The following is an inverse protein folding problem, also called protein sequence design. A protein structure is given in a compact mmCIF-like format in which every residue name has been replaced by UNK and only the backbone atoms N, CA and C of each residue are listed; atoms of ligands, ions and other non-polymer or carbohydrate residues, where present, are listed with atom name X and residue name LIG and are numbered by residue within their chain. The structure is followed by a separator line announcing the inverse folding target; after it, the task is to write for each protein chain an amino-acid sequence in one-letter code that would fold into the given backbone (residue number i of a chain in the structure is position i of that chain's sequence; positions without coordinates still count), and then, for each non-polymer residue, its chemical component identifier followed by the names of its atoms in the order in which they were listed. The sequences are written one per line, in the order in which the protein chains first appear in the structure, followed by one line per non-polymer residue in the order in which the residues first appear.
data_IF_949234429625
#
_entry.id   IF_949234429625
#
_cell.length_a   1.000
_cell.length_b   1.000
_cell.length_c   1.000
_cell.angle_alpha   90.00
_cell.angle_beta   90.00
_cell.angle_gamma   90.00
#
_symmetry.space_group_name_H-M   'P 1'
#
loop_
_entity.id
_entity.type
_entity.pdbx_description
1 polymer ?
#
# COMPACT_ATOMS: atom_id res chain seq x y z
N UNK A 1 -2.63 -18.26 -1.37
CA UNK A 1 -2.48 -17.37 -0.44
C UNK A 1 -1.74 -16.61 -1.64
N UNK A 2 -1.84 -15.35 -1.16
CA UNK A 2 -1.31 -14.05 -2.07
C UNK A 2 -0.02 -13.86 -1.21
N UNK A 3 0.87 -12.86 -2.02
CA UNK A 3 1.78 -12.49 -1.00
C UNK A 3 0.88 -10.48 -0.34
N UNK A 4 1.85 -10.13 0.12
CA UNK A 4 1.10 -8.66 1.07
C UNK A 4 2.18 -7.90 0.61
N UNK A 5 1.73 -6.40 0.50
CA UNK A 5 2.69 -5.59 -0.04
C UNK A 5 1.94 -4.12 0.38
N UNK A 6 2.61 -3.21 1.39
CA UNK A 6 2.50 -2.05 1.56
C UNK A 6 2.78 -0.87 0.58
N UNK A 7 1.80 -0.49 0.38
CA UNK A 7 2.23 0.39 -0.86
C UNK A 7 1.86 2.09 -0.75
N UNK A 8 2.93 3.20 -0.43
CA UNK A 8 2.81 4.28 0.09
C UNK A 8 1.74 5.37 -1.36
N UNK A 9 0.98 6.35 -0.86
CA UNK A 9 0.41 7.08 -1.93
C UNK A 9 1.39 7.97 -1.94
N UNK A 10 1.86 8.35 -3.41
CA UNK A 10 2.76 9.01 -3.83
C UNK A 10 2.17 10.61 -3.72
N UNK A 11 1.09 10.89 -3.48
CA UNK A 11 0.08 11.72 -4.07
C UNK A 11 -0.81 12.77 -2.22
N UNK A 12 -0.67 12.96 -2.04
CA UNK A 12 -1.82 13.26 -0.82
C UNK A 12 -3.12 14.15 -1.29
N UNK A 13 -3.87 13.89 -1.98
CA UNK A 13 -5.24 13.97 -2.69
C UNK A 13 -5.99 12.48 -2.45
N UNK A 14 -6.77 13.34 -1.92
CA UNK A 14 -7.58 11.61 -2.09
C UNK A 14 -8.27 11.62 -3.13
N UNK A 15 -8.67 11.78 -4.50
CA UNK A 15 -8.86 11.46 -5.91
C UNK A 15 -7.79 10.75 -6.37
N UNK A 16 -6.59 11.00 -5.90
CA UNK A 16 -5.45 10.11 -6.35
C UNK A 16 -5.27 8.76 -5.56
N UNK A 17 -5.51 8.74 -4.61
CA UNK A 17 -5.57 7.52 -3.46
C UNK A 17 -6.69 6.62 -3.94
N UNK A 18 -7.58 7.52 -3.91
CA UNK A 18 -8.88 6.58 -4.52
C UNK A 18 -8.60 5.65 -6.06
N UNK A 19 -8.25 6.32 -6.93
CA UNK A 19 -7.96 6.31 -7.83
C UNK A 19 -6.84 5.04 -7.70
N UNK A 20 -5.76 5.06 -6.86
CA UNK A 20 -5.03 4.11 -6.94
C UNK A 20 -5.29 3.08 -6.42
N UNK A 21 -6.31 2.88 -5.50
CA UNK A 21 -7.17 1.49 -4.93
C UNK A 21 -7.95 1.21 -5.75
N UNK A 22 -8.56 1.82 -6.87
CA UNK A 22 -9.52 1.50 -7.20
C UNK A 22 -8.45 0.37 -8.61
N UNK A 23 -7.59 1.00 -9.19
CA UNK A 23 -6.34 0.43 -9.76
C UNK A 23 -5.78 -1.00 -9.18
N UNK A 24 -5.52 -1.14 -8.31
CA UNK A 24 -5.12 -1.96 -7.71
C UNK A 24 -6.30 -3.05 -7.06
N UNK A 25 -7.48 -2.71 -7.12
CA UNK A 25 -8.08 -3.73 -6.70
C UNK A 25 -8.98 -3.85 -8.02
N UNK A 26 -9.07 -3.31 -8.95
CA UNK A 26 -9.87 -3.93 -10.43
C UNK A 26 -8.97 -5.23 -11.06
N UNK A 27 -8.08 -5.50 -10.46
CA UNK A 27 -7.53 -7.16 -10.17
C UNK A 27 -8.18 -7.92 -9.11
N UNK A 28 -9.05 -9.03 -9.72
CA UNK A 28 -10.04 -9.77 -8.75
C UNK A 28 -9.06 -10.80 -7.96
N UNK A 29 -7.85 -10.85 -8.44
CA UNK A 29 -6.58 -11.39 -7.42
C UNK A 29 -6.13 -10.40 -6.32
N UNK A 30 -6.61 -8.92 -6.37
CA UNK A 30 -5.97 -8.44 -5.34
C UNK A 30 -6.75 -7.76 -4.73
N UNK A 31 -7.13 -7.69 -3.22
CA UNK A 31 -7.72 -7.23 -1.90
C UNK A 31 -6.88 -6.07 -1.14
N UNK A 32 -7.69 -5.04 -0.72
CA UNK A 32 -7.15 -4.27 0.27
C UNK A 32 -7.27 -4.68 1.39
N UNK A 33 -6.01 -5.32 2.44
CA UNK A 33 -6.04 -5.21 3.51
C UNK A 33 -6.31 -4.36 4.56
N UNK A 34 -5.77 -3.18 4.14
CA UNK A 34 -5.38 -2.42 5.26
C UNK A 34 -5.44 -0.95 4.80
N UNK A 35 -5.79 -0.04 5.63
CA UNK A 35 -5.87 1.43 5.20
C UNK A 35 -4.94 1.97 6.00
N UNK A 36 -4.10 3.46 5.75
CA UNK A 36 -3.53 3.82 6.79
C UNK A 36 -3.34 5.57 6.14
N UNK A 37 -4.41 6.25 6.80
CA UNK A 37 -4.22 7.73 6.85
C UNK A 37 -3.90 7.92 8.56
N UNK A 38 -3.06 8.90 7.73
CA UNK A 38 -1.87 9.27 8.71
C UNK A 38 -1.14 10.76 8.06
N UNK A 39 -1.13 11.72 9.05
CA UNK A 39 -0.07 12.88 8.85
C UNK A 39 1.15 12.78 8.06
N UNK A 40 1.71 12.01 8.40
CA UNK A 40 3.50 11.36 8.20
C UNK A 40 3.12 10.06 7.55
N UNK A 41 1.93 9.12 7.06
CA UNK A 41 2.21 8.36 6.25
C UNK A 41 0.80 8.29 5.77
N UNK A 42 0.61 8.01 4.40
CA UNK A 42 -0.43 7.51 4.27
C UNK A 42 -0.25 6.28 3.01
N UNK A 43 -1.41 5.63 2.91
CA UNK A 43 -0.81 4.28 2.10
C UNK A 43 -1.98 3.35 2.29
N UNK A 44 -1.92 1.95 1.72
CA UNK A 44 -2.64 1.11 1.48
C UNK A 44 -1.55 -0.97 1.85
N UNK A 45 -2.32 -1.56 2.53
CA UNK A 45 -2.07 -2.58 2.43
C UNK A 45 -2.84 -3.70 1.71
N UNK A 46 -1.69 -3.89 0.31
CA UNK A 46 -2.97 -5.08 -0.29
C UNK A 46 -2.55 -6.80 -0.28
N UNK A 47 -3.16 -7.16 -0.21
CA UNK A 47 -2.57 -8.68 -0.55
C UNK A 47 -3.30 -9.48 -2.05
N UNK A 48 -2.07 -10.01 -3.04
CA UNK A 48 -2.47 -10.18 -4.34
C UNK A 48 -1.54 -11.46 -4.65
N UNK A 49 -2.11 -12.08 -5.66
CA UNK A 49 -1.53 -13.19 -6.16
C UNK A 49 -0.66 -12.99 -7.56
N UNK A 50 -1.03 -11.77 -7.84
CA UNK A 50 -0.03 -11.67 -9.20
C UNK A 50 0.62 -10.35 -9.81
N UNK A 51 0.95 -9.38 -8.53
CA UNK A 51 1.37 -8.37 -8.51
C UNK A 51 2.92 -8.50 -7.64
N UNK A 52 3.82 -7.90 -7.89
CA UNK A 52 5.17 -7.72 -7.13
C UNK A 52 5.78 -6.47 -6.77
N UNK A 53 6.73 -5.94 -6.30
CA UNK A 53 7.51 -5.17 -5.68
C UNK A 53 7.05 -4.03 -7.03
N UNK A 54 8.09 -4.73 -8.41
CA UNK A 54 8.60 -4.00 -9.17
C UNK A 54 6.83 -3.24 -9.83
N UNK A 55 5.81 -4.29 -10.43
CA UNK A 55 4.71 -4.28 -10.88
C UNK A 55 3.94 -3.00 -10.15
N UNK A 56 3.91 -2.77 -8.72
CA UNK A 56 3.14 -1.97 -7.58
C UNK A 56 4.54 -0.35 -8.10
N UNK A 57 5.28 -0.69 -7.86
CA UNK A 57 6.55 0.77 -8.09
C UNK A 57 6.02 1.13 -9.14
N UNK A 58 5.88 0.27 -10.41
CA UNK A 58 5.66 0.44 -12.20
C UNK A 58 4.23 2.11 -11.87
N UNK A 59 3.38 1.55 -10.66
CA UNK A 59 2.17 2.39 -10.87
C UNK A 59 1.88 3.80 -11.02
N UNK A 60 1.79 4.09 -11.21
CA UNK A 60 1.44 5.70 -11.38
C UNK A 60 0.85 6.69 -9.82
N UNK A 61 0.85 7.19 -9.26
CA UNK A 61 0.65 7.96 -8.17
C UNK A 61 0.97 6.89 -6.82
N UNK A 62 2.13 5.80 -6.92
CA UNK A 62 2.68 5.23 -5.96
C UNK A 62 3.85 5.55 -5.69
N UNK A 63 4.61 5.99 -4.41
CA UNK A 63 5.18 6.85 -4.02
C UNK A 63 6.49 5.45 -3.11
N UNK A 64 6.30 4.82 -2.33
CA UNK A 64 7.40 4.07 -2.36
C UNK A 64 6.14 2.46 -1.80
N UNK A 65 6.72 1.18 -2.14
CA UNK A 65 6.05 -0.51 -2.16
C UNK A 65 7.03 -1.26 -1.07
N UNK A 66 6.72 -1.49 -0.08
CA UNK A 66 7.53 -2.51 0.57
C UNK A 66 6.83 -3.87 0.69
N UNK A 67 7.19 -5.29 1.40
CA UNK A 67 6.98 -6.30 1.64
C UNK A 67 6.24 -6.11 2.91
N UNK A 68 4.81 -6.45 3.12
CA UNK A 68 4.16 -6.46 4.81
C UNK A 68 4.75 -7.07 5.45
N UNK A 69 5.90 -8.38 5.01
CA UNK A 69 6.66 -9.37 5.94
C UNK A 69 7.49 -7.97 7.05
N UNK A 70 7.50 -7.27 6.55
CA UNK A 70 8.01 -6.04 7.14
C UNK A 70 6.84 -4.75 8.07
N UNK A 71 5.59 -5.81 8.05
CA UNK A 71 5.14 -4.65 9.04
C UNK A 71 5.23 -4.56 10.33
N UNK A 72 6.27 -5.19 10.70
CA UNK A 72 6.66 -4.94 12.20
C UNK A 72 7.57 -3.77 12.12
N UNK A 73 7.80 -3.30 10.74
CA UNK A 73 8.86 -1.91 10.75
C UNK A 73 7.97 -0.69 10.35
N UNK A 74 6.81 -1.15 10.18
CA UNK A 74 6.03 0.42 10.03
C UNK A 74 5.03 0.47 11.32
N UNK A 75 4.77 -0.57 11.76
CA UNK A 75 4.41 -0.37 13.25
C UNK A 75 5.39 0.28 14.46
N UNK A 76 6.20 1.12 13.88
CA UNK A 76 7.87 1.31 14.19
C UNK A 76 7.67 2.68 14.04
N UNK A 77 7.27 3.09 12.56
CA UNK A 77 6.80 4.47 12.18
C UNK A 77 5.56 5.04 12.69
N UNK A 78 4.91 3.98 13.09
CA UNK A 78 3.50 4.49 13.86
C UNK A 78 3.02 4.76 14.58
N UNK A 79 3.89 3.52 15.69
CA UNK A 79 3.74 3.35 16.96
C UNK A 79 4.97 4.02 17.59
N UNK A 80 5.00 5.24 18.39
CA UNK A 80 5.69 6.04 19.65
C UNK A 80 5.99 4.33 20.08
N UNK A 81 7.26 4.15 20.66
CA UNK A 81 8.09 2.85 21.85
C UNK A 81 7.29 3.26 22.76
N UNK A 82 6.27 3.15 23.98
CA UNK A 82 5.99 3.68 25.13
C UNK A 82 6.37 2.44 25.87
#
# INVERSE_FOLDING_TARGET
MGEKFIVEFGSNKDEDREALITKLTADERTKVVKRFDHVVFSGVVIETGNHNLDTLRAIPNVGNVWPSRNEGMLGALGGSQS
#
